data_IF_811199928786
#
_entry.id   IF_811199928786
#
_cell.length_a   1.000
_cell.length_b   1.000
_cell.length_c   1.000
_cell.angle_alpha   90.00
_cell.angle_beta   90.00
_cell.angle_gamma   90.00
#
_symmetry.space_group_name_H-M   'P 1'
#
loop_
_entity.id
_entity.type
_entity.pdbx_description
1 polymer ?
#
# COMPACT_ATOMS: atom_id res chain seq x y z
N UNK A 1 -0.03 -13.93 -25.58
CA UNK A 1 -0.82 -13.73 -25.13
C UNK A 1 -0.51 -13.27 -23.27
N UNK A 2 -0.94 -12.24 -22.41
CA UNK A 2 -0.98 -12.02 -21.50
C UNK A 2 -1.78 -12.08 -20.58
N UNK A 3 -2.01 -12.58 -19.36
CA UNK A 3 -3.55 -12.74 -18.57
C UNK A 3 -2.73 -12.11 -17.21
N UNK A 4 -3.47 -11.22 -16.81
CA UNK A 4 -3.65 -10.72 -15.34
C UNK A 4 -4.85 -11.25 -14.47
N UNK A 5 -4.92 -11.55 -13.31
CA UNK A 5 -5.70 -11.68 -12.47
C UNK A 5 -5.62 -10.99 -11.21
N UNK A 6 -6.21 -11.78 -10.51
CA UNK A 6 -6.16 -11.35 -8.59
C UNK A 6 -6.84 -12.74 -8.26
N UNK A 7 -5.69 -13.13 -7.13
CA UNK A 7 -5.96 -14.59 -6.26
C UNK A 7 -6.72 -13.65 -4.88
N UNK A 8 -8.06 -13.47 -4.72
CA UNK A 8 -8.88 -12.96 -3.97
C UNK A 8 -9.01 -13.89 -2.80
N UNK A 9 -8.00 -14.94 -2.02
CA UNK A 9 -7.32 -15.49 -1.02
C UNK A 9 -6.51 -14.01 -0.18
N UNK A 10 -5.72 -13.61 -1.81
CA UNK A 10 -4.67 -13.15 -0.84
C UNK A 10 -4.28 -11.56 -1.39
N UNK A 11 -5.21 -11.62 -2.04
CA UNK A 11 -5.44 -10.08 -2.74
C UNK A 11 -3.99 -9.57 -4.14
N UNK A 12 -3.21 -10.84 -3.97
CA UNK A 12 -1.82 -10.72 -4.83
C UNK A 12 -2.34 -10.65 -6.47
N UNK A 13 -1.36 -10.20 -7.49
CA UNK A 13 -1.76 -9.79 -8.77
C UNK A 13 -1.19 -12.12 -9.05
N UNK A 14 -1.78 -12.33 -9.84
CA UNK A 14 -1.67 -13.28 -10.75
C UNK A 14 -1.06 -12.75 -11.71
N UNK A 15 0.24 -13.03 -12.78
CA UNK A 15 0.75 -13.00 -14.21
C UNK A 15 0.48 -13.94 -14.57
N UNK A 16 0.48 -13.94 -15.72
CA UNK A 16 0.22 -15.29 -16.69
C UNK A 16 0.99 -15.10 -17.97
N UNK A 17 1.88 -15.68 -18.67
CA UNK A 17 2.33 -15.43 -20.36
C UNK A 17 2.41 -16.35 -20.79
N UNK A 18 1.86 -16.42 -22.63
CA UNK A 18 2.13 -17.88 -22.85
C UNK A 18 3.64 -17.88 -23.85
N UNK A 19 4.03 -17.16 -23.70
CA UNK A 19 5.48 -16.97 -24.07
C UNK A 19 6.94 -17.04 -22.87
N UNK A 20 6.90 -17.90 -22.57
CA UNK A 20 8.13 -18.61 -21.76
C UNK A 20 8.99 -17.72 -20.99
N UNK A 21 9.95 -17.04 -22.58
CA UNK A 21 10.98 -16.17 -22.64
C UNK A 21 10.48 -14.84 -22.45
N UNK A 22 9.46 -14.58 -22.38
CA UNK A 22 8.73 -13.19 -22.50
C UNK A 22 8.85 -13.28 -21.17
N UNK A 23 7.83 -14.26 -20.42
CA UNK A 23 7.77 -14.28 -18.72
C UNK A 23 8.74 -14.32 -18.20
N UNK A 24 10.13 -14.87 -18.25
CA UNK A 24 11.44 -14.54 -17.71
C UNK A 24 11.88 -13.03 -17.96
N UNK A 25 11.54 -12.81 -19.09
CA UNK A 25 12.45 -11.54 -19.12
C UNK A 25 12.16 -10.33 -18.22
N UNK A 26 10.42 -10.31 -18.90
CA UNK A 26 9.75 -9.30 -17.43
C UNK A 26 10.16 -9.77 -15.99
N UNK A 27 10.07 -10.95 -15.58
CA UNK A 27 10.63 -11.74 -13.86
C UNK A 27 11.97 -11.02 -13.68
N UNK A 28 12.73 -10.75 -15.14
CA UNK A 28 14.11 -10.57 -14.91
C UNK A 28 14.40 -9.26 -14.04
N UNK A 29 13.73 -8.33 -14.99
CA UNK A 29 13.57 -7.03 -15.06
C UNK A 29 12.98 -6.60 -13.61
N UNK A 30 11.94 -7.25 -13.20
CA UNK A 30 11.62 -7.59 -11.92
C UNK A 30 12.36 -7.96 -10.70
N UNK A 31 13.45 -8.01 -10.61
CA UNK A 31 14.20 -8.69 -9.95
C UNK A 31 15.78 -7.66 -9.23
N UNK A 32 16.09 -7.90 -7.96
CA UNK A 32 17.63 -7.57 -7.91
C UNK A 32 18.16 -8.57 -7.10
N UNK A 33 19.83 -8.16 -7.13
CA UNK A 33 20.87 -8.91 -6.82
C UNK A 33 21.18 -9.39 -5.54
N UNK A 34 20.76 -10.54 -5.11
CA UNK A 34 20.95 -11.10 -3.51
C UNK A 34 22.45 -10.49 -3.15
N UNK A 35 22.30 -9.45 -2.62
CA UNK A 35 23.87 -8.98 -2.16
C UNK A 35 24.35 -10.18 -0.61
N UNK A 36 23.42 -10.61 0.12
CA UNK A 36 23.30 -11.47 1.36
C UNK A 36 23.61 -13.14 0.41
N UNK A 37 23.44 -13.25 -0.87
CA UNK A 37 23.84 -14.56 -0.85
C UNK A 37 25.25 -14.77 -1.40
N UNK A 38 25.97 -13.38 -1.14
CA UNK A 38 27.56 -13.54 -1.54
C UNK A 38 27.84 -13.81 -0.19
N UNK A 39 27.19 -13.45 0.80
CA UNK A 39 27.84 -14.25 2.22
C UNK A 39 27.32 -15.74 2.61
N UNK A 40 26.08 -16.28 2.25
CA UNK A 40 25.47 -17.34 2.37
C UNK A 40 25.96 -18.44 1.64
N UNK A 41 26.50 -18.14 1.06
CA UNK A 41 27.48 -19.23 -0.44
C UNK A 41 28.72 -19.59 0.07
N UNK A 42 29.19 -19.14 1.28
CA UNK A 42 30.29 -19.77 2.12
C UNK A 42 29.42 -20.95 3.14
N UNK A 43 28.45 -21.33 3.07
CA UNK A 43 27.76 -22.06 3.43
C UNK A 43 26.20 -22.97 3.58
N UNK A 44 25.99 -22.32 2.11
CA UNK A 44 25.51 -23.07 1.20
C UNK A 44 25.35 -22.70 -0.60
N UNK A 45 25.10 -23.61 -1.17
CA UNK A 45 25.51 -23.49 -2.90
C UNK A 45 24.24 -23.16 -3.33
N UNK A 46 23.03 -23.39 -2.44
CA UNK A 46 21.75 -23.15 -3.34
C UNK A 46 21.16 -22.11 -2.55
N UNK A 47 21.84 -21.14 -1.96
CA UNK A 47 21.55 -19.52 -2.07
C UNK A 47 20.97 -18.54 -3.68
N UNK A 48 19.88 -18.33 -3.34
CA UNK A 48 19.52 -17.85 -4.78
C UNK A 48 20.36 -16.51 -5.19
N UNK A 49 20.66 -16.58 -6.63
CA UNK A 49 21.55 -15.30 -6.79
C UNK A 49 20.76 -14.33 -7.03
N UNK A 50 19.58 -13.88 -7.41
CA UNK A 50 18.20 -12.72 -7.56
C UNK A 50 17.17 -13.43 -6.31
N UNK A 51 16.49 -12.33 -6.03
CA UNK A 51 15.25 -12.23 -5.48
C UNK A 51 14.41 -11.59 -6.73
N UNK A 52 13.50 -11.92 -6.49
CA UNK A 52 12.30 -11.91 -7.52
C UNK A 52 10.74 -11.23 -6.75
N UNK A 53 10.53 -10.09 -7.62
CA UNK A 53 9.31 -9.60 -6.95
C UNK A 53 8.33 -10.45 -7.30
N UNK A 54 8.55 -11.27 -9.05
CA UNK A 54 7.28 -12.13 -9.71
C UNK A 54 8.08 -13.31 -9.22
N UNK A 55 7.41 -14.10 -8.73
CA UNK A 55 7.13 -16.05 -8.09
C UNK A 55 7.60 -16.40 -9.21
N UNK A 56 7.96 -17.50 -9.48
CA UNK A 56 8.24 -18.86 -10.74
C UNK A 56 6.73 -18.72 -11.19
N UNK A 57 6.01 -19.00 -10.20
CA UNK A 57 4.42 -19.19 -10.85
C UNK A 57 3.71 -17.80 -11.14
N UNK A 58 3.96 -16.78 -11.54
CA UNK A 58 3.54 -15.13 -11.49
C UNK A 58 3.09 -14.44 -10.65
N UNK A 59 3.00 -15.00 -9.19
CA UNK A 59 2.56 -13.98 -8.11
C UNK A 59 3.68 -13.37 -8.08
N UNK A 60 2.54 -11.73 -7.75
CA UNK A 60 3.53 -10.57 -6.92
C UNK A 60 2.34 -9.90 -6.64
N UNK A 61 2.97 -8.93 -5.90
CA UNK A 61 1.96 -7.41 -5.31
C UNK A 61 1.44 -6.99 -6.50
N UNK A 62 0.22 -6.39 -6.55
CA UNK A 62 -1.17 -6.06 -6.73
C UNK A 62 -0.53 -4.43 -7.96
N UNK A 63 0.45 -4.22 -6.62
CA UNK A 63 0.73 -2.60 -7.07
C UNK A 63 1.75 -3.36 -8.29
N UNK A 64 2.21 -3.79 -8.64
CA UNK A 64 3.29 -4.17 -9.64
C UNK A 64 2.70 -4.49 -11.08
N UNK A 65 1.16 -4.25 -11.13
CA UNK A 65 0.41 -4.76 -12.57
C UNK A 65 0.70 -2.93 -13.02
N UNK A 66 0.80 -1.77 -12.65
CA UNK A 66 0.43 -0.55 -13.68
C UNK A 66 2.68 -0.73 -14.21
N UNK A 67 3.22 -1.29 -12.81
CA UNK A 67 4.65 -1.22 -13.47
C UNK A 67 5.25 -2.40 -14.70
N UNK A 68 4.33 -3.36 -14.31
CA UNK A 68 4.74 -4.54 -15.25
C UNK A 68 4.02 -4.02 -16.78
N UNK A 69 2.92 -3.45 -16.99
CA UNK A 69 2.25 -2.32 -17.98
C UNK A 69 2.90 -1.64 -18.56
N UNK A 70 3.90 -0.36 -17.49
CA UNK A 70 4.30 0.52 -18.22
C UNK A 70 5.82 0.30 -18.93
N UNK A 71 6.50 -1.47 -18.28
CA UNK A 71 7.64 -1.80 -19.20
C UNK A 71 7.27 -2.55 -20.37
N UNK A 72 5.80 -2.57 -20.66
CA UNK A 72 5.79 -3.78 -21.72
C UNK A 72 5.85 -2.07 -22.79
N UNK A 73 5.03 -1.53 -22.65
CA UNK A 73 5.00 -0.12 -23.29
C UNK A 73 6.21 0.37 -23.79
N UNK A 74 7.13 0.39 -22.66
CA UNK A 74 8.47 1.29 -23.06
C UNK A 74 9.42 0.14 -23.80
N UNK A 75 9.42 -0.82 -23.64
CA UNK A 75 10.10 -1.89 -24.34
C UNK A 75 9.59 -2.22 -25.97
N UNK A 76 8.58 -1.49 -25.96
CA UNK A 76 7.75 -1.69 -27.19
C UNK A 76 7.32 -3.47 -27.61
N UNK A 77 6.82 -4.12 -26.21
CA UNK A 77 5.98 -5.50 -26.63
C UNK A 77 5.07 -5.63 -26.92
N UNK A 78 4.44 -5.61 -28.52
CA UNK A 78 3.25 -6.11 -29.00
C UNK A 78 2.86 -7.21 -28.52
N UNK A 79 1.88 -7.42 -27.67
CA UNK A 79 1.20 -8.44 -27.12
C UNK A 79 -0.19 -8.47 -26.62
N UNK A 80 -1.28 -9.23 -26.70
CA UNK A 80 -2.40 -9.56 -26.73
C UNK A 80 -2.16 -9.25 -24.51
N UNK A 81 -2.77 -8.37 -24.13
CA UNK A 81 -3.24 -8.48 -22.73
C UNK A 81 -4.27 -8.72 -22.67
N UNK A 82 -4.90 -9.50 -21.78
CA UNK A 82 -5.93 -9.60 -20.94
C UNK A 82 -5.98 -9.68 -19.37
N UNK A 83 -7.54 -9.05 -19.23
CA UNK A 83 -7.77 -8.64 -17.45
C UNK A 83 -8.61 -9.02 -17.44
N UNK A 84 -8.67 -10.20 -16.09
CA UNK A 84 -10.05 -10.84 -15.88
C UNK A 84 -11.29 -9.21 -15.33
N UNK A 85 -12.23 -10.03 -14.82
CA UNK A 85 -13.33 -8.62 -14.57
C UNK A 85 -12.70 -8.43 -13.16
N UNK A 86 -12.47 -9.86 -12.39
CA UNK A 86 -12.36 -9.47 -11.41
C UNK A 86 -11.22 -8.31 -10.69
N UNK A 87 -9.70 -8.53 -11.32
CA UNK A 87 -9.40 -7.85 -11.48
C UNK A 87 -9.39 -6.06 -11.99
N UNK A 88 -10.01 -6.08 -12.84
CA UNK A 88 -10.64 -4.89 -13.24
C UNK A 88 -11.52 -3.99 -12.07
N UNK A 89 -12.36 -4.75 -11.34
CA UNK A 89 -12.91 -4.54 -10.29
C UNK A 89 -12.46 -3.70 -9.25
N UNK A 90 -10.85 -3.72 -9.14
CA UNK A 90 -10.08 -4.03 -7.76
C UNK A 90 -9.39 -2.77 -8.93
N UNK A 91 -9.00 -2.68 -9.98
CA UNK A 91 -8.31 -1.62 -10.60
C UNK A 91 -8.90 -0.12 -10.91
N UNK A 92 -10.42 -0.30 -11.10
CA UNK A 92 -11.31 0.22 -11.21
C UNK A 92 -12.16 1.18 -10.24
N UNK A 93 -11.31 1.46 -9.30
CA UNK A 93 -11.91 1.95 -8.09
C UNK A 93 -11.40 3.78 -8.08
N UNK A 94 -12.12 3.91 -9.41
CA UNK A 94 -12.09 5.16 -9.80
C UNK A 94 -13.23 6.02 -9.26
N UNK A 95 -13.19 6.35 -8.17
CA UNK A 95 -13.43 7.67 -7.92
C UNK A 95 -13.96 9.33 -8.76
N UNK A 96 -14.98 9.09 -8.91
CA UNK A 96 -15.71 10.18 -9.93
C UNK A 96 -16.28 11.07 -9.13
N UNK A 97 -16.51 10.86 -8.12
CA UNK A 97 -17.09 11.92 -7.16
C UNK A 97 -15.84 13.18 -7.05
N UNK A 98 -16.72 14.45 -6.77
CA UNK A 98 -15.81 15.54 -6.75
C UNK A 98 -14.80 15.41 -5.26
N UNK A 99 -13.83 15.50 -5.14
CA UNK A 99 -13.02 15.74 -4.05
C UNK A 99 -13.84 17.03 -2.50
N UNK A 100 -13.85 16.08 -1.85
CA UNK A 100 -14.31 16.50 -0.83
C UNK A 100 -12.87 17.93 -0.26
N UNK A 101 -13.30 19.10 -0.13
CA UNK A 101 -12.43 19.92 0.01
C UNK A 101 -12.90 20.84 1.64
N UNK A 102 -13.73 20.52 2.19
CA UNK A 102 -14.33 21.63 3.37
C UNK A 102 -13.51 21.17 4.90
N UNK A 103 -12.20 21.58 4.59
CA UNK A 103 -10.79 21.34 5.47
C UNK A 103 -10.61 22.84 6.53
N UNK A 104 -10.40 22.82 7.39
CA UNK A 104 -9.89 23.81 8.36
C UNK A 104 -8.55 24.43 7.43
N UNK A 105 -8.44 23.86 6.42
CA UNK A 105 -6.93 24.64 5.58
C UNK A 105 -6.94 23.97 4.43
N UNK A 106 -6.79 25.44 2.68
CA UNK A 106 -6.68 24.91 1.90
C UNK A 106 -6.15 23.74 1.51
N UNK A 107 -6.42 23.01 0.23
CA UNK A 107 -5.49 22.09 -0.50
C UNK A 107 -4.54 23.06 -0.87
N UNK A 108 -3.50 22.37 -1.16
CA UNK A 108 -2.65 23.21 -2.30
C UNK A 108 -2.80 22.14 -3.56
N UNK A 109 -2.70 22.57 -4.80
CA UNK A 109 -2.32 22.07 -6.11
C UNK A 109 -2.11 20.66 -6.43
N UNK A 110 -0.57 20.61 -5.70
CA UNK A 110 0.15 19.41 -5.87
C UNK A 110 -0.58 17.86 -4.57
N UNK A 111 -1.48 18.42 -2.94
CA UNK A 111 -1.99 17.76 -2.69
C UNK A 111 -3.12 17.43 -3.14
N UNK A 112 -3.87 17.85 -3.55
CA UNK A 112 -5.31 17.86 -4.36
C UNK A 112 -4.58 16.56 -5.91
N UNK A 113 -3.88 16.43 -6.44
CA UNK A 113 -3.50 15.98 -7.22
C UNK A 113 -2.57 14.14 -7.11
N UNK A 114 -2.22 14.66 -5.73
CA UNK A 114 -1.95 13.08 -4.78
C UNK A 114 -3.22 12.54 -4.35
N UNK A 115 -3.86 13.24 -4.12
CA UNK A 115 -5.42 12.73 -3.42
C UNK A 115 -5.96 12.09 -4.74
N UNK A 116 -6.36 12.80 -5.82
CA UNK A 116 -6.89 12.55 -7.21
C UNK A 116 -6.38 11.36 -8.05
N UNK A 117 -5.09 11.06 -7.87
CA UNK A 117 -4.53 10.00 -8.38
C UNK A 117 -3.93 8.43 -7.47
N UNK A 118 -4.41 9.30 -5.99
CA UNK A 118 -4.72 7.94 -4.80
C UNK A 118 -5.92 7.25 -5.02
N UNK A 119 -6.82 8.07 -5.36
CA UNK A 119 -8.19 7.45 -5.30
C UNK A 119 -8.21 6.78 -6.63
N UNK A 120 -7.74 7.16 -8.19
CA UNK A 120 -7.87 6.55 -9.28
C UNK A 120 -7.07 5.75 -8.93
N UNK A 121 -5.62 5.42 -8.21
CA UNK A 121 -5.05 4.30 -8.60
C UNK A 121 -5.59 3.35 -7.12
N UNK A 122 -6.29 3.33 -6.23
CA UNK A 122 -6.43 2.53 -4.67
C UNK A 122 -6.03 2.28 -4.11
N UNK A 123 -4.45 2.43 -4.65
CA UNK A 123 -3.19 1.66 -4.19
C UNK A 123 -1.72 3.02 -4.45
N UNK A 124 -0.77 2.72 -3.98
CA UNK A 124 0.72 3.30 -3.88
C UNK A 124 1.48 3.83 -3.05
N UNK A 125 2.68 4.37 -3.14
CA UNK A 125 3.24 5.38 -1.85
C UNK A 125 3.19 6.45 -2.70
N UNK A 126 2.84 7.57 -1.72
CA UNK A 126 3.04 9.09 -1.97
C UNK A 126 4.26 9.67 -1.39
N UNK A 127 4.88 9.99 -2.26
CA UNK A 127 6.05 10.94 -1.57
C UNK A 127 6.23 12.28 -1.67
N UNK A 128 6.39 12.74 -0.67
CA UNK A 128 5.76 13.97 -0.48
C UNK A 128 7.33 14.45 0.51
N UNK A 129 8.11 15.48 0.13
CA UNK A 129 8.88 16.12 0.70
C UNK A 129 8.59 16.58 1.85
N UNK A 130 10.00 16.35 3.38
CA UNK A 130 9.52 17.41 4.76
C UNK A 130 9.04 18.61 4.94
N UNK A 131 7.66 18.60 4.94
CA UNK A 131 7.02 20.43 5.39
C UNK A 131 6.20 20.53 4.37
N UNK A 132 6.03 19.24 3.04
CA UNK A 132 4.84 19.40 2.22
C UNK A 132 3.42 19.20 2.70
N UNK A 133 3.17 19.01 4.18
CA UNK A 133 1.93 18.77 4.46
C UNK A 133 1.73 17.29 4.38
N UNK A 134 2.68 16.57 4.67
CA UNK A 134 2.16 15.10 4.53
C UNK A 134 0.82 14.31 5.34
N UNK A 135 1.05 14.88 6.41
CA UNK A 135 -0.04 14.78 8.12
C UNK A 135 -1.47 15.16 7.17
N UNK A 136 -1.63 16.34 6.46
CA UNK A 136 -3.42 17.15 6.22
C UNK A 136 -3.22 16.21 5.01
N UNK A 137 -2.18 15.84 3.72
CA UNK A 137 -2.58 15.13 2.32
C UNK A 137 -3.19 13.65 2.94
N UNK A 138 -2.91 13.38 4.13
CA UNK A 138 -3.58 12.00 4.21
C UNK A 138 -4.25 11.79 5.18
N UNK A 139 -5.35 13.27 5.69
CA UNK A 139 -6.03 13.27 6.78
C UNK A 139 -7.31 13.18 5.46
N UNK A 140 -6.76 14.33 4.49
CA UNK A 140 -7.99 14.39 3.54
C UNK A 140 -7.79 13.25 2.35
N UNK A 141 -7.21 12.59 2.20
CA UNK A 141 -7.08 11.13 1.61
C UNK A 141 -8.25 10.09 2.26
N UNK A 142 -8.03 10.44 3.20
CA UNK A 142 -8.69 9.28 4.18
C UNK A 142 -9.89 10.28 4.25
N UNK A 143 -10.52 11.18 4.61
CA UNK A 143 -11.66 11.89 4.17
C UNK A 143 -12.65 12.08 3.50
N UNK A 144 -11.97 12.16 2.01
CA UNK A 144 -12.20 11.39 0.65
C UNK A 144 -12.80 9.85 0.67
N UNK A 145 -12.26 8.93 1.84
CA UNK A 145 -12.92 7.69 1.35
C UNK A 145 -13.79 7.62 2.44
N UNK A 146 -13.92 8.54 3.35
CA UNK A 146 -14.87 8.32 4.13
C UNK A 146 -16.54 8.96 4.16
N UNK A 147 -15.67 10.14 3.33
CA UNK A 147 -17.24 11.07 2.68
C UNK A 147 -18.13 10.32 1.24
N UNK A 148 -17.07 8.95 0.76
CA UNK A 148 -17.70 8.10 -0.61
C UNK A 148 -17.75 6.85 -0.20
N UNK A 149 -17.90 6.91 1.12
CA UNK A 149 -17.96 5.13 1.46
C UNK A 149 -19.46 5.29 1.84
N UNK A 150 -20.30 3.85 1.16
CA UNK A 150 -21.46 3.50 1.62
C UNK A 150 -21.91 3.80 2.70
N UNK A 151 -21.39 3.28 4.15
CA UNK A 151 -21.56 3.28 5.28
C UNK A 151 -20.77 4.12 6.23
N UNK A 152 -20.86 5.13 6.55
CA UNK A 152 -20.02 5.64 7.33
C UNK A 152 -19.69 5.38 9.26
N UNK A 153 -20.61 4.62 9.50
CA UNK A 153 -20.93 3.94 10.79
C UNK A 153 -19.74 2.71 10.66
N UNK A 154 -19.87 1.84 9.63
CA UNK A 154 -18.60 0.96 9.42
C UNK A 154 -17.04 1.00 8.84
N UNK A 155 -17.72 1.87 8.23
CA UNK A 155 -16.19 2.35 7.22
C UNK A 155 -14.95 2.27 8.45
N UNK A 156 -13.94 1.92 8.14
CA UNK A 156 -12.39 1.56 9.42
C UNK A 156 -11.51 1.96 8.59
N UNK A 157 -10.54 3.02 9.17
CA UNK A 157 -9.00 3.16 8.90
C UNK A 157 -8.30 2.48 9.69
N UNK A 158 -6.88 2.22 8.88
CA UNK A 158 -5.81 2.67 9.93
C UNK A 158 -4.84 2.94 9.82
N UNK A 159 -4.32 4.08 10.69
CA UNK A 159 -2.72 4.46 9.89
C UNK A 159 -2.16 3.83 10.67
N UNK A 160 -0.38 3.55 10.37
CA UNK A 160 0.15 3.08 11.15
C UNK A 160 1.67 4.02 11.15
N UNK A 161 2.04 4.77 12.50
CA UNK A 161 3.10 5.34 12.35
C UNK A 161 4.24 4.29 12.98
N UNK A 162 5.49 5.15 13.02
CA UNK A 162 6.34 4.14 12.91
C UNK A 162 6.89 4.12 13.92
N UNK A 163 6.15 4.99 15.32
CA UNK A 163 6.90 5.09 17.10
C UNK A 163 5.30 5.85 17.61
N UNK A 164 5.76 5.25 19.18
CA UNK A 164 4.73 5.33 19.81
C UNK A 164 4.37 7.31 19.84
N UNK A 165 4.93 7.95 19.85
CA UNK A 165 5.77 9.59 19.98
C UNK A 165 4.53 9.97 18.95
N UNK A 166 4.64 8.94 17.41
CA UNK A 166 4.03 10.31 16.43
C UNK A 166 2.40 9.78 16.22
N UNK A 167 2.22 8.41 17.36
CA UNK A 167 0.64 8.20 17.59
C UNK A 167 0.07 9.77 17.89
N UNK A 168 0.27 10.20 19.29
CA UNK A 168 -0.06 10.98 19.67
C UNK A 168 -0.20 12.56 18.83
N UNK A 169 0.83 12.95 18.31
CA UNK A 169 1.15 13.71 17.17
C UNK A 169 0.06 13.94 16.26
N UNK A 170 0.36 12.30 15.31
CA UNK A 170 -0.97 12.43 13.89
C UNK A 170 -2.27 12.76 14.61
N UNK A 171 -2.90 11.93 15.37
CA UNK A 171 -3.60 12.46 16.03
C UNK A 171 -4.34 13.84 16.66
N UNK A 172 -3.38 14.30 16.94
CA UNK A 172 -3.54 16.08 17.15
C UNK A 172 -3.66 16.92 15.77
N UNK A 173 -2.83 16.27 14.95
CA UNK A 173 -3.00 16.96 13.81
C UNK A 173 -4.32 17.11 13.02
N UNK A 174 -4.65 15.74 13.23
CA UNK A 174 -5.70 15.17 12.34
C UNK A 174 -6.66 15.95 12.52
N UNK A 175 -6.94 16.00 14.17
CA UNK A 175 -8.02 17.25 14.69
C UNK A 175 -7.99 18.12 14.53
N UNK A 176 -7.10 19.02 14.06
CA UNK A 176 -6.66 20.13 13.47
C UNK A 176 -6.79 20.19 12.25
N UNK A 177 -7.09 19.39 11.39
CA UNK A 177 -7.86 19.31 9.57
C UNK A 177 -8.36 19.57 9.63
N UNK A 178 -9.68 20.06 10.53
CA UNK A 178 -11.22 19.82 10.00
C UNK A 178 -12.05 18.65 9.91
N UNK A 179 -11.23 17.15 10.13
CA UNK A 179 -11.99 15.90 9.19
C UNK A 179 -13.04 15.75 9.99
N UNK A 180 -14.39 15.15 9.47
CA UNK A 180 -15.47 14.79 10.11
C UNK A 180 -15.57 13.19 10.51
N UNK A 181 -14.77 12.44 10.61
CA UNK A 181 -14.17 10.67 10.74
C UNK A 181 -14.16 11.01 12.23
N UNK A 182 -14.60 9.81 12.99
CA UNK A 182 -14.24 9.36 14.68
C UNK A 182 -12.89 9.12 14.32
N UNK A 183 -11.92 9.21 15.82
CA UNK A 183 -10.70 9.40 15.37
C UNK A 183 -10.19 8.74 16.82
N UNK A 184 -9.73 7.72 16.92
CA UNK A 184 -9.02 6.83 18.61
C UNK A 184 -7.42 6.82 18.48
N UNK A 185 -7.12 6.52 19.56
CA UNK A 185 -5.46 6.19 19.13
C UNK A 185 -5.15 4.70 19.84
N UNK A 186 -4.33 4.43 19.53
CA UNK A 186 -4.26 2.52 20.18
C UNK A 186 -2.88 2.80 20.26
N UNK A 187 -2.73 2.65 21.83
CA UNK A 187 -1.11 2.47 22.27
C UNK A 187 -1.17 1.19 23.49
N UNK A 188 -0.40 0.79 23.82
CA UNK A 188 0.16 -0.55 24.69
C UNK A 188 -1.19 -0.15 26.11
N UNK A 189 -0.91 1.05 26.12
CA UNK A 189 -1.75 1.50 27.76
C UNK A 189 -3.56 1.16 27.29
N UNK A 190 -3.69 1.50 26.11
CA UNK A 190 -5.12 1.93 25.40
C UNK A 190 -5.33 1.20 24.75
N UNK A 191 -6.71 0.47 24.49
CA UNK A 191 -7.09 -0.13 23.92
C UNK A 191 -8.36 0.68 22.82
N UNK A 192 -7.96 0.83 21.60
CA UNK A 192 -9.06 1.78 20.65
C UNK A 192 -9.90 1.38 21.19
N UNK A 193 -10.91 2.34 20.37
CA UNK A 193 -12.57 2.57 20.79
C UNK A 193 -12.83 1.82 19.09
N UNK A 194 -13.30 0.88 19.28
CA UNK A 194 -13.80 0.14 17.75
C UNK A 194 -15.15 0.97 17.03
N UNK A 195 -16.02 2.27 18.01
CA UNK A 195 -16.72 2.96 17.39
C UNK A 195 -16.53 3.85 16.52
N UNK A 196 -14.89 4.05 16.45
CA UNK A 196 -14.18 4.74 16.13
C UNK A 196 -13.98 5.05 14.44
N UNK A 197 -13.92 5.51 13.19
CA UNK A 197 -13.69 5.35 12.14
C UNK A 197 -12.15 5.35 11.64
N UNK A 198 -11.17 5.55 12.41
CA UNK A 198 -9.67 5.83 12.40
C UNK A 198 -9.33 5.77 13.78
N UNK A 199 -8.11 4.58 13.46
CA UNK A 199 -7.66 3.85 14.26
C UNK A 199 -6.15 4.82 13.68
N UNK A 200 -5.26 5.22 14.89
CA UNK A 200 -4.33 5.68 14.91
C UNK A 200 -3.30 4.65 15.56
N UNK A 201 -2.60 3.85 15.35
CA UNK A 201 -0.99 3.26 15.94
C UNK A 201 0.25 2.96 15.21
N UNK A 202 1.27 2.55 16.46
CA UNK A 202 2.21 2.25 16.03
C UNK A 202 2.70 0.98 15.44
N UNK A 203 3.65 0.96 14.76
CA UNK A 203 3.83 -0.26 14.30
C UNK A 203 3.96 -1.29 15.39
N UNK A 204 4.98 -0.90 16.21
CA UNK A 204 5.19 -2.03 17.59
C UNK A 204 3.78 -3.01 17.93
N UNK A 205 2.57 -1.88 18.38
CA UNK A 205 1.43 -2.56 19.09
C UNK A 205 0.79 -3.65 17.46
N UNK A 206 1.03 -3.15 16.56
CA UNK A 206 0.45 -4.36 14.87
C UNK A 206 1.23 -5.06 15.14
N UNK A 207 2.52 -5.23 15.33
CA UNK A 207 3.54 -6.29 15.45
C UNK A 207 3.09 -7.26 16.55
N UNK A 208 2.51 -6.54 17.45
CA UNK A 208 2.36 -7.71 18.92
C UNK A 208 1.01 -8.03 19.25
N UNK A 209 -0.39 -7.44 18.62
CA UNK A 209 -1.68 -7.33 19.02
C UNK A 209 -2.31 -8.07 17.80
N UNK A 210 -1.71 -7.76 16.37
CA UNK A 210 -2.61 -8.40 15.27
C UNK A 210 -2.87 -9.36 14.91
N UNK A 211 -2.52 -10.65 15.81
CA UNK A 211 -3.32 -12.03 15.52
C UNK A 211 -4.55 -12.29 16.89
N UNK A 212 -4.66 -11.16 17.50
CA UNK A 212 -5.79 -10.76 19.34
C UNK A 212 -6.56 -10.11 18.18
N UNK A 213 -6.11 -9.50 17.15
CA UNK A 213 -7.17 -7.97 16.75
C UNK A 213 -7.59 -8.27 16.00
N UNK A 214 -8.44 -9.56 15.13
CA UNK A 214 -9.47 -10.20 14.05
C UNK A 214 -9.93 -8.38 13.10
N UNK A 215 -10.66 -7.67 13.77
CA UNK A 215 -11.23 -6.41 12.81
C UNK A 215 -9.96 -5.50 11.73
N UNK A 216 -8.39 -5.73 12.45
CA UNK A 216 -7.64 -4.98 11.52
C UNK A 216 -7.59 -5.73 10.05
N UNK A 217 -7.68 -7.07 10.10
CA UNK A 217 -8.09 -7.95 8.50
C UNK A 217 -8.97 -7.24 7.72
N UNK A 218 -10.19 -6.29 8.11
CA UNK A 218 -10.81 -6.63 7.60
C UNK A 218 -11.49 -5.07 7.13
N UNK A 219 -10.14 -4.09 7.27
CA UNK A 219 -10.17 -2.28 6.92
C UNK A 219 -10.62 -2.17 5.81
N UNK A 220 -11.43 -0.89 5.44
CA UNK A 220 -11.87 -0.70 3.94
C UNK A 220 -9.81 0.35 3.62
N UNK A 221 -9.98 1.12 4.56
CA UNK A 221 -8.42 1.56 4.38
C UNK A 221 -7.20 1.75 5.36
N UNK A 222 -6.00 1.20 4.55
CA UNK A 222 -4.80 1.40 5.03
C UNK A 222 -3.94 1.90 4.89
N UNK A 223 -3.18 2.53 5.93
CA UNK A 223 -2.31 4.21 5.66
C UNK A 223 -1.09 3.76 6.72
N UNK A 224 -0.09 3.94 5.83
CA UNK A 224 1.34 3.41 6.58
C UNK A 224 1.87 4.87 6.42
N UNK A 225 2.42 5.77 7.29
CA UNK A 225 3.10 6.63 7.32
C UNK A 225 4.83 6.45 7.28
N UNK A 226 5.33 7.10 6.66
CA UNK A 226 7.00 6.52 7.06
C UNK A 226 7.77 5.10 6.02
N UNK A 227 6.73 4.98 5.08
CA UNK A 227 6.60 3.69 5.08
C UNK A 227 8.03 3.04 4.63
N UNK A 228 8.93 3.72 3.68
CA UNK A 228 10.26 3.75 3.49
C UNK A 228 11.01 2.70 4.66
N UNK A 229 10.38 2.64 5.55
CA UNK A 229 11.02 1.83 7.00
C UNK A 229 10.71 0.44 6.87
N UNK A 230 9.28 -0.30 6.10
CA UNK A 230 8.68 -0.95 6.06
C UNK A 230 9.70 -1.98 4.83
N UNK A 231 10.09 -3.00 5.32
CA UNK A 231 10.75 -3.76 4.12
C UNK A 231 10.39 -5.28 3.87
N UNK A 232 10.46 -5.87 2.94
CA UNK A 232 9.94 -6.97 2.30
C UNK A 232 10.11 -8.03 3.40
N UNK A 233 11.14 -8.00 4.07
CA UNK A 233 11.85 -9.25 4.92
C UNK A 233 11.10 -8.68 6.20
N UNK A 234 10.46 -7.58 6.56
CA UNK A 234 10.17 -7.20 8.17
C UNK A 234 8.79 -8.14 8.37
N UNK A 235 8.26 -8.04 9.77
CA UNK A 235 7.45 -9.11 10.42
C UNK A 235 5.74 -8.22 9.79
N UNK A 236 6.34 -6.59 10.09
CA UNK A 236 5.26 -5.63 9.51
C UNK A 236 5.03 -5.99 8.00
N UNK A 237 5.67 -6.21 7.45
CA UNK A 237 5.07 -6.39 5.94
C UNK A 237 4.73 -7.64 5.50
N UNK A 238 4.35 -8.49 6.30
CA UNK A 238 4.04 -9.79 6.59
C UNK A 238 2.36 -9.77 6.88
N UNK A 239 2.20 -8.93 7.98
CA UNK A 239 0.78 -8.37 8.48
C UNK A 239 0.23 -7.24 7.72
N UNK A 240 0.98 -6.68 7.24
CA UNK A 240 0.26 -5.80 5.63
C UNK A 240 -0.50 -6.64 4.81
N UNK A 241 0.39 -7.19 4.59
CA UNK A 241 -0.06 -8.38 3.47
C UNK A 241 -1.63 -9.25 3.94
N UNK A 242 -1.11 -9.61 5.01
CA UNK A 242 -2.76 -10.36 5.82
C UNK A 242 -4.27 -9.12 6.09
N UNK A 243 -3.72 -8.02 5.98
CA UNK A 243 -4.77 -6.94 5.99
C UNK A 243 -5.75 -7.22 4.14
N UNK A 244 -6.84 -7.29 4.52
CA UNK A 244 -7.43 -7.84 2.59
C UNK A 244 -7.77 -6.64 1.79
N UNK A 245 -8.16 -5.21 2.84
CA UNK A 245 -8.31 -4.17 1.47
C UNK A 245 -7.24 -4.21 0.62
N UNK A 246 -8.10 -3.45 -0.33
CA UNK A 246 -7.33 -3.28 -1.80
C UNK A 246 -7.29 -1.77 -1.56
N UNK A 247 -7.53 -0.87 -0.63
CA UNK A 247 -7.02 0.19 -0.65
C UNK A 247 -6.00 0.30 0.29
N UNK A 248 -4.78 0.84 -0.12
CA UNK A 248 -3.36 0.50 1.24
C UNK A 248 -2.13 1.82 0.39
N UNK A 249 -2.07 2.81 1.43
CA UNK A 249 -0.99 4.00 0.65
C UNK A 249 0.06 3.74 1.61
N UNK A 250 1.41 3.70 1.62
CA UNK A 250 2.53 4.29 1.82
C UNK A 250 2.58 6.03 1.91
N UNK A 251 2.77 6.69 2.93
CA UNK A 251 3.24 8.04 2.78
C UNK A 251 4.92 8.42 3.30
N UNK A 252 5.75 8.87 2.40
CA UNK A 252 7.06 9.00 2.58
C UNK A 252 7.48 9.94 2.20
N UNK A 253 8.76 10.70 2.83
CA UNK A 253 9.60 11.76 2.53
C UNK A 253 10.98 11.42 1.30
N UNK A 254 11.13 10.15 1.75
CA UNK A 254 12.12 9.21 0.88
C UNK A 254 11.63 8.08 0.43
N UNK A 255 12.22 7.52 -1.27
CA UNK A 255 11.98 6.10 -1.52
C UNK A 255 13.11 5.16 -0.91
N UNK A 256 12.93 4.35 -0.80
CA UNK A 256 13.94 3.02 -0.39
C UNK A 256 14.79 3.04 -1.53
N UNK A 257 15.95 2.59 -1.15
CA UNK A 257 17.44 2.60 -2.27
C UNK A 257 16.89 1.13 -2.91
N UNK A 258 16.64 0.18 -2.03
CA UNK A 258 16.35 -1.47 -2.93
C UNK A 258 14.93 -1.13 -3.60
N UNK A 259 15.11 -1.90 -4.69
CA UNK A 259 14.17 -1.57 -5.94
C UNK A 259 13.16 -2.68 -5.22
N UNK A 260 13.73 -4.34 -4.66
CA UNK A 260 12.80 -4.94 -4.27
C UNK A 260 11.91 -4.06 -3.18
N UNK A 261 12.04 -3.56 -2.44
CA UNK A 261 11.14 -2.55 -1.11
C UNK A 261 10.45 -1.88 -1.89
N UNK A 262 11.19 -0.64 -2.88
CA UNK A 262 10.20 -0.35 -3.85
C UNK A 262 8.97 -1.25 -4.35
N UNK A 263 8.92 -2.36 -4.99
CA UNK A 263 7.96 -3.14 -5.73
C UNK A 263 7.29 -4.08 -4.55
N UNK A 264 7.66 -4.02 -3.02
CA UNK A 264 6.90 -5.04 -2.09
C UNK A 264 5.89 -3.99 -1.66
#
# INVERSE_FOLDING_TARGET
>A
MINFDIVKSSGKLKFTCTDTSLFEKIRENFSVENTAARFARRYSRFAPRRKYAITATGSCELGLYWLIRQYLIQEQINIDVNITDNLKSVLNVGYNNPLYKDFAFDLREYQEDVIKKSLKLGRGTCVLGTGAGKTFTTAALIENYFQNCKDKDTFKCIVLVPDLGLVTQTYDEFMNCGTTFKLTKWTGKMKPDLTANVVICNIGIVQSRFDESEWMKYVDLLIVDECHKIKSSNKISKIISKIVTQNKYGFTGTLPEDNLDKWS
#
